data_IF_689245652107
#
_entry.id   IF_689245652107
#
_cell.length_a   1.000
_cell.length_b   1.000
_cell.length_c   1.000
_cell.angle_alpha   90.00
_cell.angle_beta   90.00
_cell.angle_gamma   90.00
#
_symmetry.space_group_name_H-M   'P 1'
#
loop_
_entity.id
_entity.type
_entity.pdbx_description
1 polymer ?
#
# COMPACT_ATOMS: atom_id res chain seq x y z
N UNK A 1 -2.90 32.30 4.93
CA UNK A 1 -3.42 31.36 3.95
C UNK A 1 -4.40 30.68 4.81
N UNK A 2 -6.23 30.47 4.59
CA UNK A 2 -6.97 30.19 4.85
C UNK A 2 -7.26 28.62 4.55
N UNK A 3 -7.54 27.90 5.51
CA UNK A 3 -7.79 26.15 5.21
C UNK A 3 -8.13 26.02 3.85
N UNK A 4 -9.23 26.75 3.51
CA UNK A 4 -9.77 26.78 2.18
C UNK A 4 -9.03 26.85 0.88
N UNK A 5 -8.27 28.03 1.02
CA UNK A 5 -7.10 28.08 0.21
C UNK A 5 -6.35 26.97 -0.21
N UNK A 6 -5.64 26.86 0.99
CA UNK A 6 -4.75 25.57 1.05
C UNK A 6 -5.32 24.46 0.06
N UNK A 7 -6.97 23.90 0.58
CA UNK A 7 -7.50 23.37 -0.48
C UNK A 7 -7.44 23.48 -1.44
N UNK A 8 -7.74 24.17 -2.34
CA UNK A 8 -7.65 24.88 -3.25
C UNK A 8 -6.11 24.53 -4.31
N UNK A 9 -5.59 24.62 -3.40
CA UNK A 9 -3.90 24.57 -4.12
C UNK A 9 -3.56 23.37 -4.00
N UNK A 10 -4.04 22.08 -3.40
CA UNK A 10 -3.29 20.96 -3.11
C UNK A 10 -4.24 20.34 -3.87
N UNK A 11 -5.74 20.42 -3.88
CA UNK A 11 -6.58 19.37 -5.07
C UNK A 11 -5.83 19.09 -6.17
N UNK A 12 -5.54 19.99 -7.24
CA UNK A 12 -5.46 19.86 -8.47
C UNK A 12 -3.55 19.16 -8.29
N UNK A 13 -3.40 18.83 -7.46
CA UNK A 13 -2.07 17.86 -7.52
C UNK A 13 -2.66 16.31 -7.99
N UNK A 14 -3.89 15.90 -7.02
CA UNK A 14 -4.06 15.14 -7.07
C UNK A 14 -5.04 14.45 -8.43
N UNK A 15 -5.37 15.48 -9.48
CA UNK A 15 -6.15 15.38 -10.36
C UNK A 15 -5.59 15.20 -11.21
N UNK A 16 -6.00 14.11 -12.47
CA UNK A 16 -5.57 13.63 -13.78
C UNK A 16 -3.73 12.92 -13.67
N UNK A 17 -3.60 12.37 -12.38
CA UNK A 17 -2.44 11.65 -12.64
C UNK A 17 -2.32 10.36 -13.51
N UNK A 18 -3.22 9.91 -13.48
CA UNK A 18 -3.58 8.83 -14.96
C UNK A 18 -2.75 9.23 -16.07
N UNK A 19 -2.91 10.57 -16.57
CA UNK A 19 -2.52 11.20 -17.72
C UNK A 19 -1.77 11.48 -17.97
N UNK A 20 -0.76 11.71 -16.83
CA UNK A 20 0.72 12.29 -16.57
C UNK A 20 1.63 11.41 -17.76
N UNK A 21 2.30 11.95 -18.28
CA UNK A 21 3.36 11.11 -19.55
C UNK A 21 4.61 10.76 -18.97
N UNK A 22 5.04 9.47 -19.31
CA UNK A 22 6.21 8.98 -18.62
C UNK A 22 7.63 9.52 -19.01
N UNK A 23 7.76 10.95 -19.42
CA UNK A 23 8.97 11.45 -19.58
C UNK A 23 8.97 12.53 -17.89
N UNK A 24 10.08 12.37 -16.90
CA UNK A 24 10.50 12.82 -15.63
C UNK A 24 11.30 14.30 -16.22
N UNK A 25 11.46 15.02 -15.53
CA UNK A 25 11.80 16.63 -15.39
C UNK A 25 13.68 16.11 -15.13
N UNK A 26 14.52 16.16 -16.00
CA UNK A 26 15.90 16.23 -16.28
C UNK A 26 16.49 16.76 -14.66
N UNK A 27 17.32 15.56 -13.98
CA UNK A 27 17.88 15.93 -12.70
C UNK A 27 18.35 17.16 -12.56
N UNK A 28 19.21 18.06 -13.39
CA UNK A 28 19.49 19.31 -13.55
C UNK A 28 18.75 20.53 -13.79
N UNK A 29 17.23 20.14 -13.76
CA UNK A 29 16.42 21.20 -14.06
C UNK A 29 15.54 20.58 -12.60
N UNK A 30 15.40 19.52 -11.47
CA UNK A 30 14.82 19.46 -10.46
C UNK A 30 15.43 19.94 -9.60
N UNK A 31 14.69 20.64 -8.33
CA UNK A 31 14.96 21.31 -7.01
C UNK A 31 16.30 20.29 -6.70
N UNK A 32 17.34 20.87 -5.82
CA UNK A 32 18.75 20.18 -5.64
C UNK A 32 18.12 18.54 -4.37
N UNK A 33 16.45 19.14 -4.52
CA UNK A 33 16.22 17.85 -2.85
C UNK A 33 15.75 16.94 -3.20
N UNK A 34 15.03 17.07 -4.75
CA UNK A 34 14.27 16.11 -5.78
C UNK A 34 15.54 15.25 -6.34
N UNK A 35 16.71 15.69 -6.43
CA UNK A 35 17.87 14.90 -7.61
C UNK A 35 17.32 12.97 -7.02
N UNK A 36 17.52 13.12 -5.19
CA UNK A 36 17.45 12.16 -4.89
C UNK A 36 16.04 10.82 -5.21
N UNK A 37 15.40 11.37 -5.92
CA UNK A 37 13.93 10.83 -6.16
C UNK A 37 13.83 10.84 -7.49
N UNK A 38 12.81 9.74 -8.08
CA UNK A 38 12.53 9.49 -9.43
C UNK A 38 13.14 8.05 -9.94
N UNK A 39 13.05 7.06 -9.02
CA UNK A 39 14.18 5.55 -9.11
C UNK A 39 12.74 4.99 -9.66
N UNK A 40 11.81 5.05 -9.16
CA UNK A 40 10.60 4.10 -9.63
C UNK A 40 10.19 4.19 -11.09
N UNK A 41 9.82 4.17 -12.20
CA UNK A 41 10.08 4.70 -13.12
C UNK A 41 7.84 5.75 -13.25
N UNK A 42 8.27 6.22 -14.44
CA UNK A 42 6.40 6.61 -14.14
C UNK A 42 5.85 5.73 -15.31
N UNK A 43 4.49 5.56 -14.85
CA UNK A 43 3.47 4.48 -15.36
C UNK A 43 3.77 3.15 -15.13
N UNK A 44 4.72 2.83 -14.00
CA UNK A 44 4.25 1.38 -13.43
C UNK A 44 3.38 1.30 -11.92
N UNK A 45 3.59 0.19 -11.36
CA UNK A 45 3.12 -0.28 -10.53
C UNK A 45 3.65 0.59 -9.08
N UNK A 46 2.84 0.65 -8.06
CA UNK A 46 3.58 1.08 -6.86
C UNK A 46 3.16 0.57 -6.19
N UNK A 47 4.18 -0.46 -5.01
CA UNK A 47 3.84 -1.53 -4.32
C UNK A 47 4.01 -0.71 -2.65
N UNK A 48 2.94 -0.86 -1.91
CA UNK A 48 3.21 -0.38 -0.45
C UNK A 48 4.07 -0.84 0.71
N UNK A 49 4.65 -2.12 -0.22
CA UNK A 49 5.30 -3.69 1.11
C UNK A 49 6.46 -3.43 0.43
N UNK A 50 6.93 -3.46 -0.90
CA UNK A 50 8.06 -3.83 -2.15
C UNK A 50 8.99 -2.82 -1.01
N UNK A 51 10.11 -3.13 -0.33
CA UNK A 51 11.45 -2.32 -0.04
C UNK A 51 12.13 -1.06 -0.83
N UNK A 52 12.36 -1.30 -1.74
CA UNK A 52 12.86 -0.41 -2.88
C UNK A 52 11.64 0.72 -2.83
N UNK A 53 10.46 0.46 -3.18
CA UNK A 53 9.39 1.14 -3.61
C UNK A 53 8.92 2.07 -2.02
N UNK A 54 9.09 1.42 -1.27
CA UNK A 54 8.98 2.17 0.13
C UNK A 54 10.27 2.94 0.03
N UNK A 55 11.39 2.66 0.21
CA UNK A 55 12.50 3.60 0.53
C UNK A 55 12.15 5.07 -0.31
N UNK A 56 11.66 4.72 -1.62
CA UNK A 56 12.14 6.17 -2.54
C UNK A 56 10.53 7.06 -1.64
N UNK A 57 9.16 6.47 -1.74
CA UNK A 57 8.85 7.04 -0.80
C UNK A 57 8.34 7.71 0.53
N UNK A 58 9.50 6.90 1.12
CA UNK A 58 10.23 7.63 2.45
C UNK A 58 10.65 8.67 2.15
N UNK A 59 12.22 8.67 1.24
CA UNK A 59 12.45 10.14 0.61
C UNK A 59 12.08 10.87 0.48
N UNK A 60 10.59 10.77 -0.22
CA UNK A 60 10.09 12.05 -1.13
C UNK A 60 9.14 12.65 0.29
N UNK A 61 8.72 11.73 0.77
CA UNK A 61 8.03 11.78 2.14
C UNK A 61 9.05 13.07 3.12
N UNK A 62 10.03 12.81 3.38
CA UNK A 62 11.13 13.61 4.37
C UNK A 62 11.47 14.66 3.39
N UNK A 63 11.53 14.76 2.23
CA UNK A 63 11.27 16.42 1.67
C UNK A 63 10.12 17.33 1.30
N UNK A 64 9.12 16.59 1.74
CA UNK A 64 7.92 17.14 1.64
C UNK A 64 7.88 17.63 3.15
N UNK A 65 7.86 16.36 4.30
CA UNK A 65 7.53 16.85 5.33
C UNK A 65 8.70 18.27 5.89
N UNK A 66 10.02 18.03 5.67
CA UNK A 66 10.99 19.16 5.82
C UNK A 66 10.92 20.09 5.65
N UNK A 67 10.04 20.74 4.58
CA UNK A 67 10.00 22.03 3.48
C UNK A 67 9.82 22.68 4.67
N UNK A 68 10.28 23.90 4.40
CA UNK A 68 10.59 24.99 5.61
C UNK A 68 8.87 25.65 5.94
N UNK A 69 7.80 25.71 4.84
CA UNK A 69 6.68 26.05 5.39
C UNK A 69 5.71 25.93 3.70
N UNK A 70 4.23 26.20 3.82
CA UNK A 70 3.16 25.47 3.20
C UNK A 70 3.78 26.01 1.37
N UNK A 71 4.20 26.91 1.41
CA UNK A 71 4.38 27.54 0.35
C UNK A 71 5.92 26.53 -0.44
N UNK A 72 6.91 26.64 0.01
CA UNK A 72 7.97 25.65 0.03
C UNK A 72 7.25 24.36 -0.45
N UNK A 73 6.45 23.61 0.73
CA UNK A 73 6.00 22.27 0.43
C UNK A 73 5.00 22.19 -1.01
N UNK A 74 4.16 22.78 -0.82
CA UNK A 74 3.47 23.00 -2.50
C UNK A 74 4.34 23.05 -4.01
N UNK A 75 5.26 23.99 -3.52
CA UNK A 75 6.64 24.59 -4.90
C UNK A 75 7.22 23.38 -5.00
N UNK A 76 7.76 21.97 -4.04
CA UNK A 76 7.97 20.71 -3.85
C UNK A 76 6.90 20.16 -4.88
N UNK A 77 5.70 19.62 -3.90
CA UNK A 77 4.64 19.05 -4.19
C UNK A 77 4.72 18.63 -5.42
N UNK A 78 4.43 20.39 -6.31
CA UNK A 78 4.35 20.81 -7.67
C UNK A 78 5.13 19.61 -8.94
N UNK A 79 6.64 19.78 -8.57
CA UNK A 79 7.87 19.54 -9.32
C UNK A 79 7.74 17.85 -8.92
N UNK A 80 7.84 17.86 -7.79
CA UNK A 80 7.86 16.13 -7.48
C UNK A 80 6.76 14.97 -8.27
N UNK A 81 5.42 15.96 -8.80
CA UNK A 81 4.71 15.30 -9.49
C UNK A 81 4.78 15.08 -10.94
N UNK A 82 5.98 15.77 -11.60
CA UNK A 82 6.36 15.77 -12.91
C UNK A 82 7.66 15.00 -12.57
N UNK A 83 8.29 14.68 -11.65
CA UNK A 83 9.47 13.64 -11.11
C UNK A 83 9.33 11.62 -10.98
N UNK A 84 8.45 11.87 -9.79
CA UNK A 84 8.49 10.50 -9.66
C UNK A 84 6.77 9.84 -10.18
N UNK A 85 7.14 8.41 -9.91
CA UNK A 85 5.96 7.97 -10.19
C UNK A 85 4.65 7.82 -9.38
N UNK A 86 3.74 7.84 -10.15
CA UNK A 86 2.35 8.80 -10.13
C UNK A 86 1.35 7.95 -8.51
N UNK A 87 1.60 6.59 -7.99
CA UNK A 87 1.47 6.14 -7.28
C UNK A 87 1.83 6.70 -6.02
N UNK A 88 3.62 6.54 -5.84
CA UNK A 88 4.32 6.50 -5.12
C UNK A 88 3.65 8.33 -4.26
N UNK A 89 3.89 9.31 -5.32
CA UNK A 89 3.82 10.31 -5.66
C UNK A 89 2.26 10.28 -4.54
N UNK A 90 1.10 9.78 -4.98
CA UNK A 90 -0.05 9.90 -4.12
C UNK A 90 0.52 9.89 -3.11
N UNK A 91 0.85 8.40 -2.40
CA UNK A 91 1.36 8.03 -1.27
C UNK A 91 2.00 9.17 -0.03
N UNK A 92 3.38 9.61 -0.86
CA UNK A 92 4.25 10.59 0.02
C UNK A 92 3.85 11.85 0.09
N UNK A 93 2.70 12.16 -0.73
CA UNK A 93 1.72 13.64 -0.76
C UNK A 93 1.23 13.32 0.54
N UNK A 94 -0.08 11.93 0.36
CA UNK A 94 -1.21 12.41 1.76
C UNK A 94 -0.49 12.20 2.73
N UNK A 95 0.63 11.32 3.00
CA UNK A 95 2.03 11.24 4.19
C UNK A 95 1.56 12.34 4.48
N UNK A 96 2.70 12.99 3.79
CA UNK A 96 3.20 14.56 3.80
C UNK A 96 1.79 15.76 4.89
N UNK A 97 0.73 15.81 4.07
CA UNK A 97 -0.47 16.10 4.05
C UNK A 97 -1.22 15.81 5.65
N UNK A 98 -1.18 14.63 5.77
CA UNK A 98 -1.62 14.03 6.86
C UNK A 98 -0.64 14.51 8.00
N UNK A 99 0.28 14.99 8.12
CA UNK A 99 1.39 14.79 9.36
C UNK A 99 2.26 16.51 9.55
N UNK A 100 2.10 16.81 8.14
CA UNK A 100 2.57 18.31 8.76
C UNK A 100 1.33 19.19 9.10
N UNK A 101 2.09 20.59 10.28
CA UNK A 101 1.15 21.35 11.19
C UNK A 101 0.48 22.05 10.57
N UNK A 102 1.53 22.63 9.37
CA UNK A 102 1.04 23.53 8.50
C UNK A 102 -0.14 23.19 7.23
N UNK A 103 -0.48 21.67 7.47
CA UNK A 103 -1.77 21.44 6.33
C UNK A 103 -3.03 21.08 7.25
N UNK A 104 -2.72 21.08 8.75
CA UNK A 104 -3.94 20.89 9.62
C UNK A 104 -5.30 21.43 8.95
N UNK A 105 -6.36 20.51 8.78
CA UNK A 105 -7.29 20.54 8.86
C UNK A 105 -8.27 20.60 7.10
N UNK A 106 -6.79 20.63 6.54
CA UNK A 106 -6.97 20.15 4.63
C UNK A 106 -7.50 18.96 5.12
N UNK A 107 -8.38 18.19 4.10
CA UNK A 107 -9.03 17.31 3.80
C UNK A 107 -8.39 16.17 2.67
N UNK A 108 -7.96 14.96 2.20
CA UNK A 108 -7.63 14.41 1.13
C UNK A 108 -8.42 14.05 0.33
N UNK A 109 -8.49 14.10 -0.77
CA UNK A 109 -9.03 13.70 -1.89
C UNK A 109 -9.64 12.16 -1.52
N UNK A 110 -11.11 12.24 -2.04
CA UNK A 110 -11.52 10.63 -1.69
C UNK A 110 -10.06 9.37 -2.92
N UNK A 111 -9.68 9.00 -2.14
CA UNK A 111 -8.53 7.82 -3.23
C UNK A 111 -8.95 7.15 -4.16
N UNK A 112 -10.17 6.87 -4.08
CA UNK A 112 -11.33 5.69 -5.48
C UNK A 112 -11.80 6.99 -6.46
N UNK A 113 -12.05 8.60 -6.44
CA UNK A 113 -11.86 9.59 -6.94
C UNK A 113 -10.28 9.88 -7.95
N UNK A 114 -9.26 9.66 -7.15
CA UNK A 114 -7.77 9.95 -7.22
C UNK A 114 -7.39 8.88 -8.76
N UNK A 115 -8.11 7.32 -8.43
CA UNK A 115 -7.99 6.59 -9.18
C UNK A 115 -8.97 4.94 -8.88
N UNK A 116 -10.11 5.97 -9.86
CA UNK A 116 -11.02 5.17 -10.22
C UNK A 116 -11.00 3.37 -10.65
N UNK A 117 -9.98 3.35 -11.66
CA UNK A 117 -9.31 1.51 -12.40
C UNK A 117 -9.05 1.09 -11.21
N UNK A 118 -8.49 1.30 -9.60
CA UNK A 118 -8.55 0.64 -8.47
C UNK A 118 -9.90 -0.18 -7.78
N UNK A 119 -10.82 0.04 -8.10
CA UNK A 119 -12.06 -0.09 -7.26
C UNK A 119 -13.35 -0.62 -8.10
N UNK A 120 -13.03 0.49 -9.20
CA UNK A 120 -13.88 -0.16 -10.42
C UNK A 120 -13.42 -1.38 -11.48
N UNK A 121 -14.06 -1.78 -11.82
CA UNK A 121 -14.23 -3.07 -12.94
C UNK A 121 -13.15 -2.78 -14.23
N UNK A 122 -12.64 -3.60 -14.65
CA UNK A 122 -11.36 -2.94 -16.27
C UNK A 122 -12.89 -3.00 -17.35
N UNK A 123 -14.18 -3.60 -17.09
CA UNK A 123 -15.28 -3.43 -17.92
C UNK A 123 -16.15 -1.73 -17.94
N UNK A 124 -16.23 -2.01 -17.02
CA UNK A 124 -17.18 -0.71 -16.46
C UNK A 124 -16.11 0.54 -16.91
N UNK A 125 -14.65 0.94 -16.24
CA UNK A 125 -13.98 1.84 -16.69
C UNK A 125 -13.76 1.91 -18.32
N UNK A 126 -13.47 1.00 -19.07
CA UNK A 126 -13.62 0.74 -20.57
C UNK A 126 -14.62 0.91 -21.25
N UNK A 127 -15.97 0.66 -20.58
CA UNK A 127 -17.38 1.41 -21.13
C UNK A 127 -17.62 2.96 -20.97
N UNK A 128 -17.42 3.31 -19.50
CA UNK A 128 -17.19 4.70 -19.44
C UNK A 128 -16.22 5.59 -20.43
N UNK A 129 -15.56 5.05 -20.83
CA UNK A 129 -14.42 5.88 -22.11
C UNK A 129 -14.85 5.90 -23.03
N UNK A 130 -15.65 4.88 -23.27
CA UNK A 130 -16.36 4.81 -24.52
C UNK A 130 -17.47 5.99 -24.99
N UNK A 131 -18.17 5.79 -24.41
CA UNK A 131 -19.36 6.14 -23.84
C UNK A 131 -18.93 7.78 -23.70
N UNK A 132 -18.24 8.03 -23.17
CA UNK A 132 -17.34 9.43 -23.21
C UNK A 132 -16.72 9.67 -24.03
N UNK A 133 -16.22 9.71 -25.00
CA UNK A 133 -16.16 9.36 -26.41
C UNK A 133 -16.97 9.93 -27.55
N UNK A 134 -18.14 8.92 -27.27
CA UNK A 134 -19.55 9.29 -28.29
C UNK A 134 -20.11 10.47 -27.57
N UNK A 135 -20.11 11.02 -26.40
CA UNK A 135 -20.96 11.69 -25.67
C UNK A 135 -20.39 12.45 -24.88
N UNK A 136 -19.35 13.56 -25.82
CA UNK A 136 -18.28 14.60 -25.02
C UNK A 136 -18.70 15.96 -24.37
N UNK A 137 -19.97 16.15 -24.29
CA UNK A 137 -20.86 16.88 -24.23
C UNK A 137 -21.64 16.81 -23.10
N UNK A 138 -22.00 15.70 -22.72
CA UNK A 138 -23.26 15.05 -21.59
C UNK A 138 -22.69 14.36 -20.60
N UNK A 139 -23.24 14.40 -19.61
CA UNK A 139 -23.27 13.58 -18.69
C UNK A 139 -23.37 12.16 -18.36
N UNK A 140 -22.24 10.89 -18.18
CA UNK A 140 -22.09 9.58 -18.98
C UNK A 140 -22.35 9.04 -17.09
N UNK A 141 -23.61 8.32 -17.48
CA UNK A 141 -23.64 7.33 -16.20
C UNK A 141 -23.28 5.56 -16.60
N UNK A 142 -22.63 5.12 -16.08
CA UNK A 142 -22.06 3.11 -15.83
C UNK A 142 -22.93 2.67 -15.18
N UNK A 143 -23.40 1.69 -15.35
CA UNK A 143 -23.94 0.87 -13.99
C UNK A 143 -22.59 -0.34 -14.20
N UNK A 144 -22.20 -0.28 -12.59
CA UNK A 144 -20.92 -1.02 -12.78
C UNK A 144 -21.27 -2.70 -12.92
N UNK A 145 -20.42 -3.37 -13.53
CA UNK A 145 -20.41 -4.66 -13.85
C UNK A 145 -19.84 -5.84 -12.58
N UNK A 146 -20.85 -6.80 -12.26
CA UNK A 146 -20.11 -7.43 -11.49
C UNK A 146 -19.31 -8.54 -11.82
N UNK A 147 -18.37 -8.79 -10.93
CA UNK A 147 -16.72 -9.54 -11.43
C UNK A 147 -16.89 -10.97 -10.55
N UNK A 148 -16.64 -12.20 -11.14
CA UNK A 148 -16.52 -13.42 -11.09
C UNK A 148 -17.42 -14.50 -11.53
N UNK A 149 -17.40 -15.74 -10.91
CA UNK A 149 -18.40 -16.76 -11.27
C UNK A 149 -19.31 -16.76 -10.47
N UNK A 150 -20.13 -16.86 -10.26
CA UNK A 150 -21.93 -16.72 -9.15
C UNK A 150 -21.36 -18.45 -8.58
N UNK A 151 -21.07 -19.16 -9.14
CA UNK A 151 -20.93 -20.25 -9.23
C UNK A 151 -19.81 -21.15 -7.96
N UNK A 152 -18.85 -20.28 -7.85
CA UNK A 152 -17.34 -19.86 -6.70
C UNK A 152 -18.17 -19.42 -5.48
N UNK A 153 -18.39 -20.39 -4.30
CA UNK A 153 -18.92 -19.75 -2.98
C UNK A 153 -18.43 -18.59 -2.87
N UNK A 154 -16.71 -18.56 -2.42
CA UNK A 154 -16.17 -16.45 -2.35
C UNK A 154 -16.71 -15.58 -3.10
N UNK A 155 -17.84 -15.87 -4.20
CA UNK A 155 -18.23 -14.66 -4.87
C UNK A 155 -19.51 -13.57 -3.96
N UNK A 156 -20.13 -14.84 -3.02
CA UNK A 156 -20.93 -14.54 -1.85
C UNK A 156 -20.37 -13.39 -1.00
N UNK A 157 -18.93 -13.28 -1.10
CA UNK A 157 -18.35 -12.40 -0.29
C UNK A 157 -17.81 -11.22 -0.88
N UNK A 158 -18.24 -10.92 -2.25
CA UNK A 158 -17.93 -10.04 -3.08
C UNK A 158 -18.04 -8.18 -2.55
N UNK A 159 -19.56 -8.32 -2.23
CA UNK A 159 -19.47 -7.25 -1.62
C UNK A 159 -18.85 -6.66 -0.37
N UNK A 160 -18.40 -7.69 0.09
CA UNK A 160 -17.03 -7.34 1.34
C UNK A 160 -16.04 -6.77 0.87
N UNK A 161 -15.32 -7.90 -0.17
CA UNK A 161 -13.93 -7.93 -0.43
C UNK A 161 -14.00 -6.19 -1.20
N UNK A 162 -14.92 -6.30 -2.55
CA UNK A 162 -14.69 -5.54 -3.41
C UNK A 162 -15.26 -4.31 -2.81
N UNK A 163 -15.66 -4.20 -1.89
CA UNK A 163 -16.21 -2.49 -1.40
C UNK A 163 -15.67 -1.21 -1.35
N UNK A 164 -15.68 -0.24 -1.97
CA UNK A 164 -15.31 0.83 -2.01
C UNK A 164 -14.65 1.27 -0.48
N UNK A 165 -15.18 1.35 0.29
CA UNK A 165 -15.04 2.24 1.55
C UNK A 165 -13.91 1.10 2.46
N UNK A 166 -14.20 -0.15 2.32
CA UNK A 166 -13.12 -1.25 3.05
C UNK A 166 -11.56 -0.81 2.44
N UNK A 167 -11.61 -0.99 1.03
CA UNK A 167 -10.84 -0.89 0.56
C UNK A 167 -9.56 0.75 0.54
N UNK A 168 -10.82 1.87 0.79
CA UNK A 168 -9.99 3.25 0.82
C UNK A 168 -9.65 3.16 2.85
N UNK A 169 -10.73 2.77 3.30
CA UNK A 169 -10.64 2.86 4.97
C UNK A 169 -8.96 2.17 4.92
N UNK A 170 -8.08 0.59 4.44
CA UNK A 170 -7.56 0.51 4.37
C UNK A 170 -5.90 1.15 3.75
N UNK A 171 -6.25 1.76 2.87
CA UNK A 171 -5.61 2.90 2.38
C UNK A 171 -5.05 4.09 3.33
N UNK A 172 -6.09 4.27 3.52
CA UNK A 172 -6.13 5.47 4.76
C UNK A 172 -5.83 5.04 6.14
N UNK A 173 -5.28 3.68 6.67
CA UNK A 173 -5.18 3.46 7.53
C UNK A 173 -3.26 3.45 7.49
N UNK A 174 -2.55 2.96 6.72
CA UNK A 174 -1.31 2.76 6.29
C UNK A 174 -0.92 4.44 5.92
N UNK A 175 -1.15 4.93 5.55
CA UNK A 175 -1.89 6.86 5.36
C UNK A 175 -1.06 7.25 6.52
N UNK A 176 -1.61 7.03 7.74
CA UNK A 176 -2.08 7.38 8.91
C UNK A 176 -0.49 6.73 10.07
N UNK A 177 -0.45 5.69 9.82
CA UNK A 177 0.36 4.82 10.19
C UNK A 177 1.29 3.80 9.48
N UNK A 178 2.33 4.76 8.63
CA UNK A 178 3.38 4.31 7.44
C UNK A 178 4.45 3.21 8.23
N UNK A 179 5.00 2.17 7.48
CA UNK A 179 5.69 1.45 8.21
C UNK A 179 7.05 2.39 8.70
N UNK A 180 7.85 3.17 7.72
CA UNK A 180 8.50 3.85 7.44
C UNK A 180 8.69 5.16 7.83
N UNK A 181 7.89 5.29 9.03
CA UNK A 181 7.57 6.55 10.37
C UNK A 181 9.38 7.06 10.99
N UNK A 182 9.94 8.22 10.99
CA UNK A 182 10.87 8.24 11.91
C UNK A 182 10.31 9.20 12.55
N UNK A 183 10.66 8.90 13.92
CA UNK A 183 10.05 9.76 15.54
C UNK A 183 11.26 11.03 15.25
N UNK A 184 12.79 10.56 14.82
CA UNK A 184 13.51 11.77 14.91
C UNK A 184 13.09 13.21 13.55
N UNK A 185 12.77 12.52 12.85
CA UNK A 185 12.45 13.51 11.46
C UNK A 185 10.93 14.88 11.96
N UNK A 186 10.06 13.76 12.71
CA UNK A 186 8.82 14.21 12.98
C UNK A 186 8.22 14.84 14.26
N UNK A 187 9.54 14.54 15.17
CA UNK A 187 9.28 14.59 16.47
C UNK A 187 7.98 14.57 16.99
N UNK A 188 7.28 13.34 16.34
CA UNK A 188 5.94 12.82 16.90
C UNK A 188 5.85 11.54 16.75
N UNK A 189 5.89 11.13 17.84
CA UNK A 189 5.55 9.16 17.97
C UNK A 189 4.42 9.04 17.90
N UNK A 190 4.13 7.48 17.13
CA UNK A 190 2.66 6.64 16.82
C UNK A 190 2.69 6.05 17.95
N UNK A 191 2.44 6.04 19.21
CA UNK A 191 1.69 5.93 20.38
C UNK A 191 1.13 4.33 19.71
N UNK A 192 1.96 3.13 20.03
CA UNK A 192 0.93 1.60 20.17
C UNK A 192 1.17 1.32 18.71
N UNK A 193 1.60 2.39 17.60
CA UNK A 193 1.85 2.04 16.24
C UNK A 193 1.76 0.16 16.27
N UNK A 194 2.55 -0.48 16.38
CA UNK A 194 2.65 -1.69 16.28
C UNK A 194 1.29 -2.84 16.94
N UNK A 195 0.85 -2.73 18.39
CA UNK A 195 -0.51 -3.06 18.59
C UNK A 195 -1.60 -2.38 17.56
N UNK A 196 -1.76 -1.34 16.82
CA UNK A 196 -2.83 -0.97 16.08
C UNK A 196 -2.82 -1.79 14.92
N UNK A 197 -1.18 -2.11 14.42
CA UNK A 197 -1.18 -3.00 13.59
C UNK A 197 -1.65 -4.03 13.54
N UNK A 198 -1.32 -4.79 14.67
CA UNK A 198 -2.09 -6.04 15.33
C UNK A 198 -3.61 -6.12 15.52
N UNK A 199 -3.86 -4.95 15.87
CA UNK A 199 -5.64 -5.11 16.09
C UNK A 199 -6.36 -4.63 15.08
N UNK A 200 -6.20 -3.47 13.84
CA UNK A 200 -6.75 -3.63 12.82
C UNK A 200 -6.86 -4.91 11.89
N UNK A 201 -5.41 -5.25 11.88
CA UNK A 201 -5.51 -6.63 10.46
C UNK A 201 -6.70 -7.64 11.40
N UNK A 202 -6.56 -7.23 13.01
CA UNK A 202 -7.02 -8.99 13.48
C UNK A 202 -8.75 -8.00 13.36
N UNK A 203 -9.31 -7.09 13.02
CA UNK A 203 -10.58 -7.08 12.67
C UNK A 203 -11.26 -6.99 11.64
N UNK A 204 -10.06 -6.58 11.18
CA UNK A 204 -10.39 -6.70 9.11
C UNK A 204 -10.69 -8.59 9.17
N UNK A 205 -9.93 -9.37 9.63
CA UNK A 205 -9.91 -11.01 9.86
C UNK A 205 -11.45 -11.34 10.90
N UNK A 206 -11.63 -10.77 11.47
CA UNK A 206 -12.96 -11.25 12.46
C UNK A 206 -13.99 -10.52 11.88
N UNK A 207 -14.10 -9.67 10.85
CA UNK A 207 -15.28 -9.14 10.18
C UNK A 207 -15.18 -9.96 8.83
N UNK A 208 -14.58 -10.51 8.56
CA UNK A 208 -14.21 -11.38 7.12
C UNK A 208 -14.93 -12.67 7.48
N UNK A 209 -14.44 -13.53 8.82
CA UNK A 209 -15.05 -14.42 9.28
C UNK A 209 -16.72 -14.17 9.52
N UNK A 210 -17.32 -12.95 10.33
CA UNK A 210 -18.93 -12.81 10.05
C UNK A 210 -19.11 -13.35 8.94
N UNK A 211 -18.84 -12.12 7.84
CA UNK A 211 -19.53 -12.39 6.62
C UNK A 211 -19.33 -13.85 6.23
N UNK A 212 -18.25 -14.80 6.36
CA UNK A 212 -18.16 -15.90 6.01
C UNK A 212 -19.37 -16.74 6.39
N UNK A 213 -19.32 -16.70 7.91
CA UNK A 213 -20.31 -17.03 8.88
C UNK A 213 -21.93 -16.92 8.46
N UNK A 214 -21.98 -15.57 8.01
CA UNK A 214 -23.71 -14.92 7.70
C UNK A 214 -24.06 -15.85 6.33
N UNK A 215 -22.75 -16.05 5.11
CA UNK A 215 -23.13 -16.88 4.04
C UNK A 215 -23.22 -18.16 4.08
N UNK A 216 -23.13 -18.52 5.36
CA UNK A 216 -23.05 -19.99 5.37
C UNK A 216 -21.81 -20.72 5.19
N UNK A 217 -20.75 -20.10 5.08
CA UNK A 217 -19.10 -20.26 4.43
C UNK A 217 -18.57 -20.96 6.29
N UNK A 218 -17.46 -21.83 5.98
CA UNK A 218 -16.65 -21.91 7.25
C UNK A 218 -16.18 -20.90 7.53
N UNK A 219 -15.30 -20.21 9.14
CA UNK A 219 -14.18 -19.29 9.04
C UNK A 219 -13.00 -19.80 8.22
N UNK A 220 -12.43 -18.65 8.33
CA UNK A 220 -11.09 -18.95 7.06
C UNK A 220 -9.94 -19.74 7.55
N UNK A 221 -8.95 -20.27 6.90
CA UNK A 221 -7.76 -21.13 7.57
C UNK A 221 -6.66 -20.86 7.72
N UNK A 222 -5.87 -20.42 8.56
CA UNK A 222 -4.70 -19.86 8.49
C UNK A 222 -3.90 -20.37 7.89
N UNK A 223 -3.30 -19.54 6.34
CA UNK A 223 -2.23 -19.63 5.64
C UNK A 223 -0.69 -19.88 5.82
N UNK A 224 -0.84 -21.11 6.95
CA UNK A 224 0.90 -21.48 7.70
C UNK A 224 1.87 -22.10 7.12
N UNK A 225 1.40 -23.34 6.02
CA UNK A 225 2.26 -23.94 5.61
C UNK A 225 2.69 -23.18 4.23
N UNK A 226 3.71 -22.90 4.02
CA UNK A 226 4.06 -22.17 2.19
C UNK A 226 3.92 -22.54 1.24
N UNK A 227 4.47 -24.41 1.66
CA UNK A 227 3.90 -25.05 0.74
C UNK A 227 2.56 -25.15 -0.34
N UNK A 228 1.44 -24.78 0.81
CA UNK A 228 0.05 -24.93 0.04
C UNK A 228 -0.62 -24.03 -0.83
N UNK A 229 -1.13 -24.63 -1.77
CA UNK A 229 -1.44 -23.98 -3.05
C UNK A 229 -2.79 -23.16 -2.62
N UNK A 230 -2.83 -22.27 -2.98
CA UNK A 230 -3.80 -20.53 -2.76
C UNK A 230 -4.57 -20.88 -3.81
N UNK A 231 -5.58 -20.48 -3.81
CA UNK A 231 -6.84 -20.18 -4.32
C UNK A 231 -6.77 -19.26 -5.15
N UNK A 232 -7.49 -19.35 -6.32
CA UNK A 232 -7.23 -18.36 -7.63
C UNK A 232 -8.26 -17.59 -7.45
N UNK A 233 -7.91 -16.19 -7.79
CA UNK A 233 -8.15 -14.95 -7.99
C UNK A 233 -8.12 -14.01 -9.19
N UNK A 234 -8.88 -13.63 -9.91
CA UNK A 234 -9.20 -12.69 -10.77
C UNK A 234 -9.73 -11.16 -10.43
N UNK A 235 -8.84 -10.51 -10.18
CA UNK A 235 -9.60 -9.34 -9.38
C UNK A 235 -10.24 -8.37 -10.83
N UNK A 236 -10.10 -8.53 -12.20
CA UNK A 236 -10.96 -7.45 -13.22
C UNK A 236 -10.32 -6.34 -12.92
N UNK A 237 -9.18 -6.12 -12.59
CA UNK A 237 -8.93 -4.42 -12.51
C UNK A 237 -7.62 -4.08 -13.82
N UNK A 238 -7.51 -2.76 -13.73
CA UNK A 238 -6.77 -2.20 -14.89
C UNK A 238 -6.01 -1.41 -14.36
N UNK A 239 -5.09 -0.53 -14.63
CA UNK A 239 -4.20 0.60 -14.12
C UNK A 239 -4.20 1.18 -15.55
N UNK A 240 -5.07 2.58 -15.20
CA UNK A 240 -4.73 3.96 -16.22
C UNK A 240 -3.22 3.99 -16.39
N UNK A 241 -2.83 4.00 -15.19
CA UNK A 241 -1.16 4.56 -15.23
C UNK A 241 -0.27 3.67 -15.96
N UNK A 242 -0.01 2.60 -16.12
CA UNK A 242 0.65 1.37 -17.03
C UNK A 242 0.17 1.39 -18.31
N UNK A 243 -1.39 1.24 -18.65
CA UNK A 243 -2.19 0.38 -19.46
C UNK A 243 -1.67 -1.41 -19.02
N UNK A 244 -1.45 -1.85 -17.92
CA UNK A 244 -1.41 -3.14 -17.32
C UNK A 244 -2.99 -3.42 -16.93
N UNK A 245 -2.92 -4.67 -16.59
CA UNK A 245 -3.96 -5.33 -15.88
C UNK A 245 -3.14 -5.80 -14.31
N UNK A 246 -4.15 -5.76 -13.57
CA UNK A 246 -3.87 -6.40 -12.32
C UNK A 246 -3.74 -7.97 -12.63
N UNK A 247 -2.79 -8.56 -12.15
CA UNK A 247 -2.34 -10.27 -12.94
C UNK A 247 -3.63 -10.57 -11.93
N UNK A 248 -4.29 -12.06 -12.76
CA UNK A 248 -5.00 -12.94 -12.36
C UNK A 248 -3.99 -14.05 -11.53
N UNK A 249 -4.00 -14.55 -10.92
CA UNK A 249 -3.79 -16.02 -10.19
C UNK A 249 -4.89 -16.55 -10.58
N UNK A 250 -4.62 -17.98 -10.98
CA UNK A 250 -5.26 -19.10 -11.32
C UNK A 250 -4.65 -19.84 -10.16
N UNK A 251 -5.89 -21.35 -9.94
CA UNK A 251 -5.89 -21.69 -8.91
C UNK A 251 -4.36 -22.75 -8.81
N UNK A 252 -3.94 -22.95 -7.96
CA UNK A 252 -2.71 -24.02 -7.93
C UNK A 252 -1.05 -23.80 -7.63
N UNK A 253 -1.21 -22.32 -7.45
CA UNK A 253 -0.02 -22.05 -6.96
C UNK A 253 0.75 -21.59 -5.68
N UNK A 254 2.00 -21.92 -5.74
CA UNK A 254 2.22 -21.78 -4.38
C UNK A 254 3.50 -20.74 -4.22
N UNK A 255 4.02 -20.38 -2.70
CA UNK A 255 5.04 -19.36 -2.69
C UNK A 255 5.93 -20.16 -3.50
N UNK A 256 6.47 -19.08 -3.60
CA UNK A 256 8.19 -19.15 -4.94
C UNK A 256 9.21 -18.10 -4.44
N UNK A 257 10.23 -18.24 -4.34
CA UNK A 257 11.52 -17.72 -4.16
C UNK A 257 11.29 -16.20 -5.48
N UNK A 258 11.70 -15.25 -4.75
CA UNK A 258 11.77 -13.88 -5.33
C UNK A 258 13.34 -13.82 -5.26
N UNK A 259 13.85 -12.68 -6.25
CA UNK A 259 15.50 -12.27 -6.66
C UNK A 259 15.80 -11.93 -5.01
N UNK A 260 15.07 -11.12 -4.44
CA UNK A 260 15.37 -10.62 -3.53
C UNK A 260 15.32 -11.57 -1.75
N UNK A 261 13.94 -12.15 -1.88
CA UNK A 261 13.99 -13.29 -0.83
C UNK A 261 13.48 -14.49 -1.05
N UNK A 262 13.85 -15.51 -0.54
CA UNK A 262 13.30 -16.87 -0.50
C UNK A 262 11.77 -17.34 0.24
N UNK A 263 11.56 -18.44 0.03
CA UNK A 263 10.23 -18.51 0.69
C UNK A 263 11.24 -19.30 2.15
N UNK A 264 12.56 -19.74 2.30
CA UNK A 264 13.51 -20.25 3.15
C UNK A 264 12.85 -19.13 4.40
N UNK A 265 13.65 -17.91 4.02
CA UNK A 265 13.62 -16.50 4.54
C UNK A 265 12.47 -16.45 5.47
N UNK A 266 11.67 -16.59 4.88
CA UNK A 266 9.81 -16.52 5.56
C UNK A 266 9.79 -17.58 6.80
N UNK A 267 9.95 -18.56 6.50
CA UNK A 267 10.05 -19.55 7.49
C UNK A 267 10.95 -19.42 8.77
N UNK A 268 12.19 -19.14 8.00
CA UNK A 268 13.35 -18.45 9.32
C UNK A 268 12.56 -17.56 10.13
N UNK A 269 12.02 -16.15 9.49
CA UNK A 269 11.75 -15.02 10.21
C UNK A 269 10.52 -15.57 10.94
N UNK A 270 9.46 -16.28 10.80
CA UNK A 270 8.69 -16.52 11.60
C UNK A 270 8.84 -17.45 12.96
N UNK A 271 9.55 -18.21 12.57
CA UNK A 271 10.24 -19.45 13.54
C UNK A 271 11.34 -18.99 14.48
N UNK A 272 11.94 -17.28 14.36
CA UNK A 272 12.77 -16.82 15.11
C UNK A 272 11.71 -16.03 16.00
N UNK A 273 10.04 -15.59 15.64
CA UNK A 273 9.56 -14.83 16.15
C UNK A 273 8.31 -15.31 16.90
N UNK A 274 8.04 -16.83 16.57
CA UNK A 274 7.83 -17.77 17.40
C UNK A 274 8.65 -18.26 18.52
N UNK A 275 9.89 -18.14 18.49
CA UNK A 275 10.82 -19.02 19.79
C UNK A 275 11.02 -17.38 20.65
N UNK A 276 11.30 -16.23 20.09
CA UNK A 276 11.33 -14.72 20.95
C UNK A 276 9.84 -14.73 21.90
N UNK A 277 8.37 -15.22 21.19
CA UNK A 277 7.33 -15.12 22.09
C UNK A 277 7.29 -16.39 23.09
N UNK A 278 7.82 -17.46 22.96
CA UNK A 278 7.92 -18.68 24.00
C UNK A 278 9.09 -18.07 25.00
N UNK A 279 10.08 -17.94 24.65
CA UNK A 279 11.31 -17.03 25.04
C UNK A 279 11.09 -15.69 26.43
N UNK A 280 9.68 -14.77 25.64
CA UNK A 280 8.98 -13.93 26.27
C UNK A 280 10.22 -13.03 25.78
N UNK A 281 11.23 -12.66 25.06
CA UNK A 281 12.02 -11.25 24.97
C UNK A 281 12.37 -11.53 23.18
N UNK A 282 12.66 -10.67 22.76
CA UNK A 282 13.50 -10.61 21.72
C UNK A 282 14.69 -9.61 21.48
N UNK A 283 15.55 -9.70 21.09
CA UNK A 283 16.76 -9.39 20.63
C UNK A 283 17.41 -7.46 19.79
N UNK A 284 17.57 -6.93 20.17
CA UNK A 284 17.87 -6.02 19.58
C UNK A 284 19.27 -6.12 18.51
N UNK A 285 19.11 -5.28 17.87
CA UNK A 285 20.63 -5.11 16.71
C UNK A 285 21.57 -5.17 17.51
N UNK A 286 21.73 -4.85 18.79
CA UNK A 286 22.93 -4.82 19.35
C UNK A 286 23.54 -6.06 20.21
N UNK A 287 22.06 -6.84 20.61
CA UNK A 287 22.08 -8.02 21.17
C UNK A 287 21.53 -7.72 22.67
N UNK A 288 20.98 -6.48 22.97
CA UNK A 288 20.23 -6.29 24.13
C UNK A 288 19.33 -7.17 24.29
N UNK A 289 18.58 -7.58 24.86
CA UNK A 289 17.25 -8.42 25.49
C UNK A 289 15.99 -7.51 25.83
N UNK A 290 15.00 -6.94 25.02
CA UNK A 290 13.75 -6.56 24.85
C UNK A 290 12.42 -7.65 25.66
N UNK A 291 12.12 -7.32 26.98
CA UNK A 291 10.94 -8.35 26.91
C UNK A 291 9.50 -8.57 26.79
N UNK A 292 9.11 -9.23 26.03
CA UNK A 292 7.61 -8.94 25.88
C UNK A 292 6.61 -8.90 27.11
N UNK A 293 6.58 -8.06 27.74
CA UNK A 293 5.71 -7.54 28.53
C UNK A 293 4.09 -7.26 28.45
N UNK A 294 3.34 -7.31 29.23
CA UNK A 294 1.90 -6.85 28.94
C UNK A 294 1.63 -5.86 28.57
N UNK A 295 2.35 -4.85 28.64
CA UNK A 295 2.21 -2.82 28.16
C UNK A 295 2.86 -3.36 27.09
N UNK A 296 3.80 -3.62 26.35
CA UNK A 296 4.82 -3.17 25.08
C UNK A 296 4.74 -4.50 24.18
N UNK A 297 4.66 -5.75 25.17
CA UNK A 297 4.96 -6.55 23.99
C UNK A 297 4.37 -7.39 22.58
N UNK A 298 2.68 -6.37 22.55
CA UNK A 298 2.11 -6.26 21.28
C UNK A 298 2.38 -5.61 20.29
N UNK A 299 3.34 -4.21 21.10
CA UNK A 299 3.40 -3.32 20.28
C UNK A 299 4.51 -3.93 19.72
N UNK A 300 5.93 -4.55 20.19
CA UNK A 300 7.35 -4.91 19.86
C UNK A 300 6.99 -5.78 18.93
N UNK A 301 6.32 -6.93 19.15
CA UNK A 301 5.85 -8.05 18.41
C UNK A 301 4.93 -7.17 16.69
N UNK A 302 4.47 -6.26 17.01
CA UNK A 302 3.31 -5.69 15.58
C UNK A 302 4.60 -5.15 14.66
N UNK A 303 5.18 -4.22 15.21
CA UNK A 303 6.39 -3.49 14.92
C UNK A 303 7.69 -4.61 13.93
N UNK A 304 7.92 -5.52 14.69
CA UNK A 304 8.85 -6.84 13.84
C UNK A 304 7.86 -7.37 12.72
N UNK A 305 6.53 -8.07 13.20
CA UNK A 305 6.01 -8.53 12.02
C UNK A 305 5.61 -7.81 11.20
N UNK A 306 5.03 -6.66 10.84
CA UNK A 306 5.04 -5.46 9.47
C UNK A 306 6.07 -5.49 9.18
N UNK A 307 7.29 -5.72 9.44
CA UNK A 307 8.47 -4.43 9.98
C UNK A 307 8.34 -3.44 9.88
N UNK A 308 7.88 -2.55 10.92
CA UNK A 308 8.34 -0.97 10.30
C UNK A 308 9.34 -0.58 11.01
N UNK A 309 10.27 0.47 10.42
CA UNK A 309 11.15 1.13 10.71
C UNK A 309 11.41 0.89 12.32
N UNK A 310 10.61 0.69 13.50
CA UNK A 310 10.87 0.77 15.04
C UNK A 310 11.16 -0.69 15.14
N UNK A 311 11.43 -1.74 14.00
CA UNK A 311 11.72 -2.99 14.45
C UNK A 311 12.96 -2.91 15.15
N UNK A 312 13.18 -3.67 16.63
CA UNK A 312 14.23 -3.81 17.35
C UNK A 312 15.67 -4.52 16.44
N UNK A 313 15.25 -5.05 15.21
CA UNK A 313 16.02 -6.13 14.98
C UNK A 313 15.73 -6.58 13.60
N UNK A 314 15.50 -5.46 12.41
CA UNK A 314 14.72 -6.05 11.11
C UNK A 314 15.70 -7.34 9.95
N UNK A 315 17.13 -6.91 10.51
CA UNK A 315 18.05 -7.98 9.98
C UNK A 315 17.78 -9.44 10.87
N UNK A 316 17.22 -9.65 11.51
CA UNK A 316 17.19 -10.72 12.33
C UNK A 316 15.38 -11.53 12.20
N UNK A 317 14.62 -10.56 12.46
CA UNK A 317 13.30 -10.91 12.20
C UNK A 317 13.16 -10.98 10.90
N UNK A 318 13.38 -10.06 10.06
CA UNK A 318 13.23 -9.89 8.87
C UNK A 318 11.54 -9.00 8.59
N UNK A 319 10.79 -8.73 7.30
CA UNK A 319 9.51 -8.42 7.15
C UNK A 319 8.36 -9.07 6.59
N UNK A 320 8.22 -10.48 7.40
CA UNK A 320 7.84 -11.11 7.27
C UNK A 320 5.85 -10.60 6.63
N UNK A 321 5.16 -9.88 7.23
CA UNK A 321 4.01 -9.23 6.52
C UNK A 321 4.28 -8.81 5.02
N UNK A 322 4.68 -7.96 5.00
CA UNK A 322 4.88 -7.40 3.60
C UNK A 322 5.83 -8.07 2.70
N UNK A 323 6.81 -9.02 3.16
CA UNK A 323 7.29 -9.71 1.93
C UNK A 323 6.06 -11.16 1.41
N UNK A 324 5.07 -11.42 2.51
CA UNK A 324 4.06 -12.38 2.29
C UNK A 324 3.24 -11.74 1.24
N UNK A 325 3.03 -9.99 1.48
CA UNK A 325 2.19 -9.73 0.26
C UNK A 325 3.30 -9.57 -1.14
N UNK A 326 4.30 -9.36 -1.08
CA UNK A 326 5.05 -9.52 -2.38
C UNK A 326 5.16 -10.53 -3.26
N UNK A 327 5.73 -11.78 -1.86
CA UNK A 327 5.67 -13.06 -2.67
C UNK A 327 4.18 -13.18 -3.42
N UNK A 328 3.00 -13.20 -2.47
CA UNK A 328 1.31 -13.53 -2.89
C UNK A 328 1.22 -12.72 -4.23
N UNK A 329 1.84 -11.23 -4.55
CA UNK A 329 1.78 -10.54 -5.38
C UNK A 329 2.23 -11.12 -6.79
N UNK A 330 3.37 -11.64 -6.47
CA UNK A 330 4.26 -11.75 -7.84
C UNK A 330 4.51 -13.87 -8.01
N UNK A 331 3.50 -14.01 -7.43
CA UNK A 331 3.94 -15.93 -7.47
C UNK A 331 3.54 -15.91 -9.16
N UNK A 332 2.72 -15.12 -9.79
CA UNK A 332 2.68 -15.79 -11.43
C UNK A 332 3.76 -15.23 -12.25
N UNK A 333 4.42 -14.11 -11.69
CA UNK A 333 5.83 -13.81 -12.28
C UNK A 333 7.26 -13.80 -11.17
N UNK A 334 7.38 -15.00 -10.80
CA UNK A 334 8.65 -14.45 -9.34
C UNK A 334 10.24 -14.08 -9.87
N UNK A 335 10.00 -14.31 -11.06
CA UNK A 335 11.53 -14.09 -11.70
C UNK A 335 11.65 -12.97 -12.38
N UNK A 336 10.29 -12.35 -12.81
CA UNK A 336 9.69 -11.19 -13.38
C UNK A 336 10.37 -11.65 -14.98
N UNK A 337 10.80 -12.28 -15.24
CA UNK A 337 10.80 -12.49 -17.10
C UNK A 337 9.56 -12.20 -17.79
N UNK A 338 8.46 -12.28 -17.96
CA UNK A 338 6.85 -12.16 -18.08
C UNK A 338 6.58 -10.67 -18.09
N UNK A 339 7.26 -9.72 -17.03
CA UNK A 339 6.95 -7.98 -17.46
C UNK A 339 5.93 -8.00 -16.96
N UNK A 340 5.21 -8.86 -16.66
CA UNK A 340 4.00 -8.32 -15.61
C UNK A 340 3.34 -7.27 -14.79
N UNK A 341 2.45 -7.20 -14.52
CA UNK A 341 2.42 -6.18 -13.33
C UNK A 341 2.64 -6.36 -11.78
N UNK A 342 3.58 -6.01 -11.73
CA UNK A 342 4.22 -5.79 -10.17
C UNK A 342 3.94 -4.86 -8.89
N UNK A 343 2.48 -5.71 -8.22
CA UNK A 343 2.16 -4.73 -6.78
C UNK A 343 2.75 -4.93 -5.79
#
# INVERSE_FOLDING_TARGET
MTIKEKQDQLLPLFEKLTTLTRQQIPPEQRDPRLVGVGVLPRGTLFSCFHERHLKEATKLFEILFTAADFADFLKLAQQARDVVNEGLFVYALSVAIAHRDDCRGVTLPPIQEVFPDRFIPAETINLASKEAKNKPTEDVLVEIEDTGNILEPEYKLAYFREDIGINAHHWHWHVVYPANWSVELTGKLKDRKGELFYYMHQQMCARYDCERLSNGLNRMVAFHNFEEKLEGYAPHLTSLVSGLHYASRPQGFSMRDLTEVDVQDMERWRDRILEAIDLKHVHDSQGNELALDEANGANILGSIIEASSNSPNRKFYGSLHNWGHVMMARMHDPDGRFQVSKN
#
